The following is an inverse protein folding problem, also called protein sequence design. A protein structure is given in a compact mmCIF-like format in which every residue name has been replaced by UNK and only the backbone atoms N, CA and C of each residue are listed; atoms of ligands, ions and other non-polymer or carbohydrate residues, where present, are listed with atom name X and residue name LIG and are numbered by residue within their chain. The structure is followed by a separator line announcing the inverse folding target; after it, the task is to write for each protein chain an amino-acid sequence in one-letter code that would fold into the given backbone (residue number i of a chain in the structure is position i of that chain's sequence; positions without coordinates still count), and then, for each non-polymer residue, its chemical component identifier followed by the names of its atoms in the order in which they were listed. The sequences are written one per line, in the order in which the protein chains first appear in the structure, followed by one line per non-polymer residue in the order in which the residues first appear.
data_IF_129507716835
#
_entry.id   IF_129507716835
#
_cell.length_a   1.000
_cell.length_b   1.000
_cell.length_c   1.000
_cell.angle_alpha   90.00
_cell.angle_beta   90.00
_cell.angle_gamma   90.00
#
_symmetry.space_group_name_H-M   'P 1'
#
loop_
_entity.id
_entity.type
_entity.pdbx_description
1 polymer ?
#
# COMPACT_ATOMS: atom_id res chain seq x y z
N UNK A 1 15.71 -16.39 0.05
CA UNK A 1 15.74 -14.96 1.01
C UNK A 1 14.56 -14.33 0.91
N UNK A 2 13.42 -14.18 1.52
CA UNK A 2 12.34 -13.40 1.47
C UNK A 2 12.69 -12.15 2.25
N UNK A 3 13.14 -11.02 1.56
CA UNK A 3 13.70 -9.97 2.71
C UNK A 3 12.17 -8.85 3.09
N UNK A 4 11.27 -10.01 4.15
CA UNK A 4 10.19 -9.03 4.46
C UNK A 4 10.40 -8.37 5.52
N UNK A 5 11.83 -7.51 5.31
CA UNK A 5 11.96 -6.52 6.16
C UNK A 5 10.75 -5.04 6.37
N UNK A 6 10.36 -4.72 7.52
CA UNK A 6 9.47 -3.24 7.88
C UNK A 6 9.71 -2.65 6.39
N UNK A 7 8.89 -2.22 5.61
CA UNK A 7 8.54 -0.59 4.95
C UNK A 7 7.43 0.16 5.82
N UNK A 8 8.34 1.10 6.50
CA UNK A 8 7.72 2.50 7.01
C UNK A 8 6.78 2.98 6.01
N UNK A 9 7.02 2.80 5.04
CA UNK A 9 5.88 3.83 4.29
C UNK A 9 4.63 2.94 3.60
N UNK A 10 5.13 1.44 3.21
CA UNK A 10 4.00 0.47 3.26
C UNK A 10 2.88 0.24 4.47
N UNK A 11 3.19 0.37 5.65
CA UNK A 11 2.92 -0.14 6.76
C UNK A 11 1.69 1.60 7.41
N UNK A 12 2.62 2.66 6.70
CA UNK A 12 1.84 3.49 6.18
C UNK A 12 0.45 4.16 6.09
N UNK A 13 0.45 3.24 4.62
CA UNK A 13 -0.49 3.05 3.54
C UNK A 13 -1.31 2.11 3.71
N UNK A 14 -0.95 0.44 4.62
CA UNK A 14 -2.24 -0.02 5.07
C UNK A 14 -2.82 0.20 6.27
N UNK A 15 -2.25 0.98 7.28
CA UNK A 15 -2.75 1.80 8.07
C UNK A 15 -3.95 2.44 8.19
N UNK A 16 -3.60 3.28 6.93
CA UNK A 16 -4.44 4.45 6.16
C UNK A 16 -5.76 3.54 5.45
N UNK A 17 -5.40 2.52 4.73
CA UNK A 17 -6.34 2.01 3.77
C UNK A 17 -7.40 1.35 5.32
N UNK A 18 -6.35 0.72 6.11
CA UNK A 18 -7.52 -0.45 7.14
C UNK A 18 -8.42 0.73 7.68
N UNK A 19 -7.98 1.93 8.19
CA UNK A 19 -8.62 2.91 8.83
C UNK A 19 -9.88 3.79 8.23
N UNK A 20 -9.14 4.01 7.14
CA UNK A 20 -10.35 5.00 5.86
C UNK A 20 -11.64 4.23 4.87
N UNK A 21 -10.81 3.08 4.81
CA UNK A 21 -11.81 1.84 3.91
C UNK A 21 -12.05 0.61 4.23
N UNK A 22 -11.82 0.55 5.55
CA UNK A 22 -11.96 -0.93 6.77
C UNK A 22 -11.62 -2.02 5.67
N UNK A 23 -10.53 -2.00 5.05
CA UNK A 23 -10.03 -3.48 4.50
C UNK A 23 -8.61 -3.53 5.45
N UNK A 24 -8.51 -4.55 5.96
CA UNK A 24 -7.47 -5.19 6.51
C UNK A 24 -7.03 -6.61 5.61
N UNK A 25 -5.15 -6.05 5.82
CA UNK A 25 -4.24 -6.53 5.50
C UNK A 25 -3.66 -7.64 5.80
N UNK A 26 -3.66 -7.80 7.10
CA UNK A 26 -3.06 -8.31 8.35
C UNK A 26 -3.36 -10.07 8.12
N UNK A 27 -3.72 -10.92 6.83
CA UNK A 27 -3.98 -11.95 6.73
C UNK A 27 -3.15 -12.06 5.48
N UNK A 28 -2.31 -11.51 4.25
CA UNK A 28 -2.12 -11.45 3.38
C UNK A 28 -0.35 -11.41 3.34
N UNK A 29 0.36 -12.05 3.02
CA UNK A 29 2.18 -12.48 2.78
C UNK A 29 2.22 -11.29 2.35
N UNK A 30 3.07 -10.16 3.03
CA UNK A 30 3.89 -9.39 2.77
C UNK A 30 4.81 -9.00 1.24
N UNK A 31 5.05 -9.99 0.96
CA UNK A 31 5.79 -9.58 -0.40
C UNK A 31 4.65 -10.09 -1.61
N UNK A 32 3.65 -10.57 -1.37
CA UNK A 32 2.63 -10.33 -2.57
C UNK A 32 1.48 -9.30 -2.33
N UNK A 33 1.49 -8.52 -1.26
CA UNK A 33 0.91 -7.91 -0.85
C UNK A 33 1.56 -6.46 -1.37
N UNK A 34 2.61 -6.02 -1.21
CA UNK A 34 3.84 -5.29 -2.14
C UNK A 34 3.71 -5.07 -3.01
N UNK A 35 3.86 -6.75 -4.08
CA UNK A 35 3.84 -6.71 -5.39
C UNK A 35 2.56 -5.87 -6.43
N UNK A 36 1.12 -6.62 -5.59
CA UNK A 36 0.13 -6.43 -6.14
C UNK A 36 -0.08 -4.33 -5.92
N UNK A 37 0.06 -3.86 -4.90
CA UNK A 37 -0.18 -2.49 -4.66
C UNK A 37 1.01 -1.85 -5.51
N UNK A 38 2.61 -2.57 -5.70
CA UNK A 38 3.24 -1.71 -6.68
C UNK A 38 2.72 -1.67 -8.22
N UNK A 39 2.35 -2.75 -8.44
CA UNK A 39 1.33 -3.41 -9.68
C UNK A 39 0.17 -1.87 -9.87
N UNK A 40 -0.66 -1.85 -8.71
CA UNK A 40 -1.56 -0.85 -8.94
C UNK A 40 -1.16 0.70 -9.18
N UNK A 41 0.02 0.80 -8.25
CA UNK A 41 0.81 1.91 -8.31
C UNK A 41 1.85 2.68 -9.90
N UNK A 42 1.66 1.36 -10.49
CA UNK A 42 2.36 1.69 -11.94
C UNK A 42 1.08 1.76 -13.31
N UNK A 43 0.12 1.18 -12.73
CA UNK A 43 -1.39 1.68 -13.59
C UNK A 43 -1.26 3.21 -13.50
N UNK A 44 -1.45 3.63 -12.73
CA UNK A 44 -1.38 5.34 -11.88
C UNK A 44 -0.13 6.58 -12.27
N UNK A 45 0.97 5.34 -12.67
CA UNK A 45 1.98 6.63 -12.98
C UNK A 45 2.26 7.04 -11.10
N UNK A 46 2.26 6.13 -10.08
CA UNK A 46 2.73 6.54 -8.80
C UNK A 46 4.18 5.60 -8.30
N UNK A 47 4.85 6.15 -7.75
CA UNK A 47 6.04 6.18 -8.07
C UNK A 47 6.61 5.50 -6.34
N UNK A 48 6.25 5.67 -5.26
CA UNK A 48 6.16 5.26 -4.10
C UNK A 48 5.05 5.68 -3.06
N UNK A 49 5.09 4.89 -2.21
CA UNK A 49 4.14 4.47 -1.66
C UNK A 49 3.40 5.86 -0.58
N UNK A 50 4.34 6.50 0.11
CA UNK A 50 4.34 7.91 0.23
C UNK A 50 3.34 9.02 -1.02
N UNK A 51 3.06 8.82 -2.34
CA UNK A 51 2.60 9.51 -3.43
C UNK A 51 1.33 8.94 -3.72
N UNK A 52 1.33 7.52 -3.30
CA UNK A 52 0.07 6.88 -3.28
C UNK A 52 -1.03 6.71 -2.10
N UNK A 53 -0.34 7.12 -0.68
CA UNK A 53 -1.27 7.53 0.07
C UNK A 53 -1.62 9.01 -0.21
N UNK A 54 -0.91 9.86 -0.86
CA UNK A 54 -1.60 11.40 -0.65
C UNK A 54 -2.67 11.25 -2.21
N UNK A 55 -2.22 10.75 -3.05
CA UNK A 55 -3.31 10.19 -4.26
C UNK A 55 -4.51 9.41 -3.92
N UNK A 56 -4.55 8.40 -2.57
CA UNK A 56 -5.80 7.92 -2.12
C UNK A 56 -6.68 8.65 -1.10
N UNK A 57 -5.66 9.52 -0.54
CA UNK A 57 -6.50 11.08 0.42
C UNK A 57 -7.80 11.67 -0.23
N UNK A 58 -6.83 12.12 -2.26
CA UNK A 58 -7.86 12.80 -2.68
C UNK A 58 -8.47 12.59 -3.82
N UNK A 59 -8.44 10.88 -3.94
CA UNK A 59 -9.58 10.12 -4.50
C UNK A 59 -9.80 8.98 -3.64
N UNK A 60 -11.55 9.36 -2.95
CA UNK A 60 -11.78 8.49 -2.01
C UNK A 60 -12.72 7.35 -2.44
N UNK A 61 -13.00 7.57 -4.02
CA UNK A 61 -13.45 6.49 -4.60
C UNK A 61 -13.09 4.75 -4.78
#
# INVERSE_FOLDING_TARGET
MSNDKPNPELEKLLEYIKRSRGFDFSGYKRTSLSRRIRRRMETINVENYTKYLDYLEVHPD
#
